data_IF_006961637213
#
_entry.id   IF_006961637213
#
_cell.length_a   1.000
_cell.length_b   1.000
_cell.length_c   1.000
_cell.angle_alpha   90.00
_cell.angle_beta   90.00
_cell.angle_gamma   90.00
#
_symmetry.space_group_name_H-M   'P 1'
#
loop_
_entity.id
_entity.type
_entity.pdbx_description
1 polymer ?
#
# COMPACT_ATOMS: atom_id res chain seq x y z
N UNK A 1 -20.75 -1.10 -3.84
CA UNK A 1 -20.78 -0.12 -3.24
C UNK A 1 -19.29 0.78 -3.00
N UNK A 2 -19.97 2.27 -2.14
CA UNK A 2 -18.18 3.09 -2.08
C UNK A 2 -17.76 2.91 -1.00
N UNK A 3 -15.71 2.57 -1.33
CA UNK A 3 -15.28 2.04 -0.42
C UNK A 3 -13.85 3.55 -0.07
N UNK A 4 -13.06 3.41 1.21
CA UNK A 4 -12.48 4.25 1.04
C UNK A 4 -11.35 3.20 1.43
N UNK A 5 -10.30 3.67 0.87
CA UNK A 5 -8.37 2.90 1.44
C UNK A 5 -7.88 4.24 1.09
N UNK A 6 -6.83 4.17 2.49
CA UNK A 6 -5.60 5.27 2.69
C UNK A 6 -4.52 4.28 2.59
N UNK A 7 -3.68 5.04 1.49
CA UNK A 7 -2.16 4.16 1.70
C UNK A 7 -1.12 5.59 1.77
N UNK A 8 -0.19 5.36 2.07
CA UNK A 8 1.41 6.34 2.20
C UNK A 8 1.24 7.14 0.74
N UNK A 9 1.47 8.27 1.27
CA UNK A 9 1.77 9.06 -0.47
C UNK A 9 2.25 8.93 -1.08
N UNK A 10 2.05 9.13 -2.41
CA UNK A 10 2.75 9.03 -3.49
C UNK A 10 3.79 10.08 -4.42
N UNK A 11 4.06 10.72 -3.58
CA UNK A 11 4.34 12.10 -4.34
C UNK A 11 5.85 12.19 -3.41
N UNK A 12 6.20 11.58 -2.70
CA UNK A 12 7.40 11.28 -2.10
C UNK A 12 7.87 9.78 -2.71
N UNK A 13 9.09 9.88 -3.46
CA UNK A 13 10.04 9.02 -3.80
C UNK A 13 11.05 8.59 -3.28
N UNK A 14 10.60 7.71 -1.72
CA UNK A 14 11.47 6.84 -0.94
C UNK A 14 12.78 6.61 -1.44
N UNK A 15 12.54 5.79 -2.78
CA UNK A 15 13.60 5.41 -3.23
C UNK A 15 15.09 6.28 -3.37
N UNK A 16 14.84 7.72 -3.33
CA UNK A 16 15.74 8.91 -3.69
C UNK A 16 16.55 8.54 -2.81
N UNK A 17 16.58 8.09 -1.66
CA UNK A 17 17.56 7.53 -0.52
C UNK A 17 18.81 6.50 -0.96
N UNK A 18 18.73 6.35 -1.90
CA UNK A 18 19.05 5.02 -2.65
C UNK A 18 20.33 5.49 -3.54
N UNK A 19 20.18 6.52 -4.26
CA UNK A 19 20.43 6.97 -5.54
C UNK A 19 20.98 8.63 -5.53
N UNK A 20 22.12 9.26 -5.89
CA UNK A 20 22.66 10.13 -5.60
C UNK A 20 22.19 11.50 -6.72
N UNK A 21 21.26 11.38 -7.05
CA UNK A 21 20.76 12.71 -8.48
C UNK A 21 19.31 11.98 -9.12
N UNK A 22 18.80 12.93 -9.06
CA UNK A 22 17.36 12.79 -10.30
C UNK A 22 16.95 12.18 -11.10
N UNK A 23 18.26 11.91 -12.18
CA UNK A 23 18.75 11.29 -12.90
C UNK A 23 18.82 9.58 -12.85
N UNK A 24 19.85 9.21 -11.57
CA UNK A 24 19.82 7.88 -11.23
C UNK A 24 18.13 7.58 -10.73
N UNK A 25 17.62 8.37 -9.93
CA UNK A 25 16.17 8.08 -9.78
C UNK A 25 15.58 7.51 -10.58
N UNK A 26 15.60 8.21 -11.93
CA UNK A 26 14.38 7.58 -13.02
C UNK A 26 14.83 6.17 -13.96
N UNK A 27 16.18 6.25 -13.98
CA UNK A 27 16.90 4.69 -14.00
C UNK A 27 16.23 3.52 -13.35
N UNK A 28 16.45 4.11 -11.69
CA UNK A 28 15.87 3.16 -10.63
C UNK A 28 14.39 2.82 -10.95
N UNK A 29 13.90 4.30 -11.06
CA UNK A 29 12.37 3.82 -11.06
C UNK A 29 11.97 2.59 -12.53
N UNK A 30 12.35 3.33 -13.66
CA UNK A 30 12.72 2.39 -14.87
C UNK A 30 12.98 0.79 -14.22
N UNK A 31 13.79 0.75 -14.19
CA UNK A 31 14.33 -0.59 -13.39
C UNK A 31 13.14 -1.24 -12.16
N UNK A 32 12.60 -0.61 -11.73
CA UNK A 32 12.33 -0.82 -10.46
C UNK A 32 10.65 -1.55 -11.30
N UNK A 33 10.20 -0.86 -12.07
CA UNK A 33 9.05 -1.01 -12.91
C UNK A 33 8.99 -2.25 -13.92
N UNK A 34 9.95 -2.05 -15.03
CA UNK A 34 10.39 -3.48 -15.75
C UNK A 34 10.67 -4.80 -14.53
N UNK A 35 10.66 -4.67 -13.67
CA UNK A 35 11.31 -5.90 -12.71
C UNK A 35 8.83 -6.03 -12.01
N UNK A 36 8.36 -5.18 -12.39
CA UNK A 36 7.06 -5.65 -11.53
C UNK A 36 6.51 -6.91 -12.05
N UNK A 37 6.31 -7.64 -11.49
CA UNK A 37 4.87 -9.15 -11.91
C UNK A 37 4.00 -8.20 -13.35
N UNK A 38 3.46 -8.91 -14.36
CA UNK A 38 2.68 -8.20 -14.97
C UNK A 38 1.17 -8.38 -13.80
N UNK A 39 0.49 -7.69 -14.24
CA UNK A 39 -0.97 -7.49 -13.76
C UNK A 39 -2.12 -8.82 -14.02
N UNK A 40 -2.58 -9.70 -13.06
CA UNK A 40 -3.72 -10.46 -13.60
C UNK A 40 -4.69 -9.58 -14.51
N UNK A 41 -5.31 -10.53 -15.40
CA UNK A 41 -6.33 -9.98 -16.41
C UNK A 41 -6.89 -9.51 -15.63
N UNK A 42 -7.69 -9.33 -14.50
CA UNK A 42 -8.98 -9.04 -14.03
C UNK A 42 -8.33 -7.74 -13.39
N UNK A 43 -7.45 -7.11 -13.48
CA UNK A 43 -6.90 -5.64 -13.09
C UNK A 43 -6.35 -5.27 -13.92
N UNK A 44 -6.05 -5.39 -15.21
CA UNK A 44 -5.76 -4.84 -16.15
C UNK A 44 -6.43 -3.20 -16.36
N UNK A 45 -6.18 -2.22 -16.66
CA UNK A 45 -6.38 -1.22 -17.20
C UNK A 45 -7.38 -0.54 -15.85
N UNK A 46 -7.06 -0.66 -14.71
CA UNK A 46 -7.31 -0.09 -12.92
C UNK A 46 -6.49 0.81 -13.16
N UNK A 47 -6.30 2.04 -12.44
CA UNK A 47 -5.25 2.52 -11.74
C UNK A 47 -4.74 2.17 -10.82
N UNK A 48 -3.39 2.52 -11.06
CA UNK A 48 -2.28 1.38 -10.62
C UNK A 48 -2.39 1.54 -8.71
N UNK A 49 -2.97 2.46 -8.29
CA UNK A 49 -3.15 2.25 -6.65
C UNK A 49 -4.15 0.99 -6.37
N UNK A 50 -5.23 0.88 -7.51
CA UNK A 50 -5.97 0.48 -7.03
C UNK A 50 -5.47 -1.21 -7.53
N UNK A 51 -4.79 -1.45 -8.18
CA UNK A 51 -4.35 -2.44 -9.10
C UNK A 51 -3.11 -3.37 -8.33
N UNK A 52 -2.39 -2.66 -7.39
CA UNK A 52 -1.16 -3.01 -6.68
C UNK A 52 -1.60 -3.79 -5.80
N UNK A 53 -2.77 -4.31 -4.98
CA UNK A 53 -2.74 -5.07 -4.18
C UNK A 53 -2.72 -6.31 -4.95
N UNK A 54 -3.39 -6.79 -6.22
CA UNK A 54 -3.23 -8.05 -6.61
C UNK A 54 -2.18 -8.46 -7.42
N UNK A 55 -1.25 -7.66 -7.68
CA UNK A 55 0.28 -7.26 -8.60
C UNK A 55 0.96 -8.67 -8.05
N UNK A 56 0.55 -8.26 -6.65
CA UNK A 56 2.49 -9.11 -6.37
C UNK A 56 1.55 -10.50 -5.18
N UNK A 57 2.61 -11.79 -4.84
CA UNK A 57 2.23 -12.64 -3.82
C UNK A 57 3.31 -12.32 -2.34
N UNK A 58 2.47 -11.68 -1.42
CA UNK A 58 3.21 -11.49 -0.05
C UNK A 58 3.24 -12.60 0.96
N UNK A 59 4.73 -12.36 0.95
CA UNK A 59 5.66 -13.84 1.94
C UNK A 59 4.79 -14.06 2.82
N UNK A 60 4.82 -12.70 3.85
CA UNK A 60 4.02 -12.45 5.08
C UNK A 60 2.36 -12.43 5.19
N UNK A 61 1.69 -13.20 6.36
CA UNK A 61 0.75 -13.15 6.26
C UNK A 61 -0.19 -11.45 6.15
N UNK A 62 -1.19 -11.16 6.61
CA UNK A 62 -2.07 -10.31 6.69
C UNK A 62 -3.42 -10.78 7.61
N UNK A 63 -4.30 -9.33 8.45
CA UNK A 63 -5.46 -10.03 9.11
C UNK A 63 -6.26 -11.39 7.97
N UNK A 64 -6.59 -10.75 7.11
CA UNK A 64 -7.71 -11.77 6.38
C UNK A 64 -6.84 -12.78 5.36
N UNK A 65 -5.75 -12.79 5.23
CA UNK A 65 -4.74 -13.92 4.41
C UNK A 65 -3.87 -14.12 4.91
N UNK A 66 -3.91 -15.78 4.64
CA UNK A 66 -2.35 -16.61 4.82
C UNK A 66 -1.38 -16.11 4.29
N UNK A 67 -0.07 -16.76 4.53
CA UNK A 67 1.41 -16.32 3.96
C UNK A 67 1.08 -16.77 2.66
N UNK A 68 2.36 -15.97 1.71
CA UNK A 68 1.98 -16.96 0.16
C UNK A 68 0.67 -16.89 -0.38
N UNK A 69 -0.21 -16.16 -0.18
CA UNK A 69 -1.82 -16.02 -0.66
C UNK A 69 -1.43 -14.42 -1.64
N UNK A 70 -2.47 -14.87 -2.49
CA UNK A 70 -2.93 -13.34 -3.90
C UNK A 70 -3.24 -12.35 -2.54
N UNK A 71 -2.42 -11.35 -3.08
CA UNK A 71 -2.11 -9.89 -2.00
C UNK A 71 -4.16 -9.57 -2.21
N UNK A 72 -5.07 -8.81 -0.85
CA UNK A 72 -6.27 -8.65 -1.17
C UNK A 72 -6.02 -6.96 -0.83
N UNK A 73 -7.57 -6.47 -1.29
CA UNK A 73 -7.46 -5.29 -1.27
C UNK A 73 -8.07 -4.76 -0.61
N UNK A 74 -7.88 -3.84 0.47
CA UNK A 74 -8.64 -3.73 2.01
C UNK A 74 -8.92 -2.14 1.90
N UNK A 75 -10.18 -1.93 2.31
CA UNK A 75 -10.77 -0.74 2.35
C UNK A 75 -11.68 -1.05 2.90
N UNK A 76 -12.64 0.03 3.55
CA UNK A 76 -13.33 0.62 4.77
C UNK A 76 -14.99 1.28 4.08
N UNK A 77 -15.97 0.98 4.09
CA UNK A 77 -17.52 1.65 3.94
C UNK A 77 -17.44 3.45 4.13
N UNK A 78 -16.70 3.53 5.47
CA UNK A 78 -16.29 4.94 6.01
C UNK A 78 -14.82 5.24 6.00
N UNK A 79 -14.68 6.50 5.45
CA UNK A 79 -13.75 7.18 5.80
C UNK A 79 -12.65 7.12 7.19
N UNK A 80 -13.66 7.97 8.03
CA UNK A 80 -13.04 7.63 9.61
C UNK A 80 -12.30 6.16 9.62
N UNK A 81 -12.89 5.23 9.68
CA UNK A 81 -12.63 3.69 9.79
C UNK A 81 -11.43 2.94 9.08
N UNK A 82 -11.38 3.80 7.72
CA UNK A 82 -9.93 3.81 7.09
C UNK A 82 -8.57 4.57 7.69
N UNK A 83 -9.10 5.61 8.48
CA UNK A 83 -8.14 6.31 8.40
C UNK A 83 -7.63 5.52 10.20
N UNK A 84 -8.53 4.80 10.96
CA UNK A 84 -8.39 4.27 12.27
C UNK A 84 -7.29 2.88 11.66
N UNK A 85 -7.80 2.32 11.39
CA UNK A 85 -7.23 1.04 10.83
C UNK A 85 -5.58 1.28 10.81
N UNK A 86 -5.54 2.37 9.45
CA UNK A 86 -3.77 2.53 9.65
C UNK A 86 -3.79 3.30 11.00
N UNK A 87 -3.95 4.12 11.45
CA UNK A 87 -3.49 4.32 13.30
C UNK A 87 -3.09 3.52 14.07
N UNK A 88 -4.10 2.09 13.75
CA UNK A 88 -4.03 0.95 14.28
C UNK A 88 -2.72 0.56 14.82
N UNK A 89 -2.45 -0.09 12.74
CA UNK A 89 -1.39 -0.89 12.50
C UNK A 89 0.23 0.04 12.66
N UNK A 90 0.19 1.47 12.60
CA UNK A 90 1.20 1.96 13.21
C UNK A 90 1.38 1.99 14.17
N UNK A 91 0.45 2.33 15.19
CA UNK A 91 0.79 2.12 16.74
C UNK A 91 1.14 0.79 17.10
N UNK A 92 1.28 -0.18 16.70
CA UNK A 92 1.32 -1.09 16.53
C UNK A 92 2.85 -1.70 16.35
N UNK A 93 3.11 -1.30 15.30
CA UNK A 93 4.41 -0.84 14.71
C UNK A 93 5.59 -0.31 15.46
N UNK A 94 4.69 1.18 16.03
CA UNK A 94 5.65 1.92 16.63
C UNK A 94 5.90 0.76 18.64
N UNK A 95 5.13 0.47 18.74
CA UNK A 95 4.81 -0.59 19.91
C UNK A 95 5.89 -1.92 19.85
N UNK A 96 6.03 -2.45 18.83
CA UNK A 96 6.75 -3.39 18.38
C UNK A 96 8.33 -3.35 18.14
N UNK A 97 8.20 -1.44 17.89
CA UNK A 97 9.60 -1.10 17.33
C UNK A 97 10.49 -0.90 19.10
N UNK A 98 11.62 -1.45 19.63
CA UNK A 98 12.24 -1.06 20.51
C UNK A 98 12.94 0.72 20.18
N UNK A 99 13.40 0.65 19.20
CA UNK A 99 13.97 2.03 18.90
C UNK A 99 13.18 2.94 18.17
N UNK A 100 11.92 3.09 18.34
CA UNK A 100 11.03 3.94 17.82
C UNK A 100 9.96 4.34 18.74
N UNK A 101 10.31 4.03 19.70
CA UNK A 101 9.13 4.31 21.37
C UNK A 101 9.66 5.70 21.83
N UNK A 102 10.27 5.96 21.60
CA UNK A 102 10.64 7.72 21.91
C UNK A 102 10.51 8.68 20.79
N UNK A 103 10.52 7.92 19.54
CA UNK A 103 10.73 9.11 18.61
C UNK A 103 9.22 9.60 18.42
N UNK A 104 9.28 10.53 17.43
CA UNK A 104 7.44 11.22 16.76
C UNK A 104 7.84 10.94 15.38
N UNK A 105 7.05 10.47 15.20
CA UNK A 105 6.84 9.31 13.60
C UNK A 105 5.61 10.65 13.09
N UNK A 106 5.80 11.29 12.03
CA UNK A 106 4.89 12.07 10.98
C UNK A 106 4.61 11.42 9.77
N UNK A 107 3.91 10.96 9.26
CA UNK A 107 3.85 10.10 7.79
C UNK A 107 2.32 10.31 7.12
N UNK A 108 2.59 11.35 6.19
CA UNK A 108 1.62 11.73 5.08
C UNK A 108 1.07 10.57 4.05
N UNK A 109 -0.32 10.47 4.28
CA UNK A 109 -1.26 9.53 3.51
C UNK A 109 -2.09 10.18 2.65
N UNK A 110 -2.80 9.59 1.43
CA UNK A 110 -3.35 9.53 0.76
C UNK A 110 -4.97 8.62 0.85
N UNK A 111 -5.77 9.34 1.12
CA UNK A 111 -6.94 8.64 0.70
C UNK A 111 -8.07 8.96 -0.41
N UNK A 112 -8.36 7.73 -0.79
CA UNK A 112 -9.13 7.68 -2.24
C UNK A 112 -9.94 6.78 -1.66
N UNK A 113 -11.16 7.10 -2.54
CA UNK A 113 -12.25 6.29 -2.71
C UNK A 113 -12.61 5.74 -4.40
N UNK A 114 -13.04 4.28 -3.75
CA UNK A 114 -13.25 3.01 -4.97
C UNK A 114 -14.71 2.78 -4.80
N UNK A 115 -15.50 2.62 -6.19
CA UNK A 115 -16.40 1.66 -6.87
C UNK A 115 -16.12 0.17 -6.21
N UNK A 116 -16.50 -0.06 -5.39
CA UNK A 116 -16.27 -1.58 -5.37
C UNK A 116 -17.50 -2.77 -5.27
N UNK A 117 -17.68 -3.55 -6.51
CA UNK A 117 -18.82 -4.55 -6.75
C UNK A 117 -18.64 -5.92 -6.40
N UNK A 118 -19.48 -6.78 -5.76
CA UNK A 118 -19.08 -8.31 -5.41
C UNK A 118 -19.82 -8.77 -3.98
N UNK A 119 -19.66 -9.95 -4.24
CA UNK A 119 -20.46 -10.74 -2.97
C UNK A 119 -19.85 -10.49 -1.49
N UNK A 120 -20.88 -9.73 -0.57
CA UNK A 120 -20.40 -9.73 0.59
C UNK A 120 -20.47 -11.15 1.19
N UNK A 121 -19.88 -11.29 2.38
CA UNK A 121 -20.15 -12.69 3.24
C UNK A 121 -21.01 -11.91 4.18
#
# INVERSE_FOLDING_TARGET
MHAFRMVETQHIAATMRLVDSAAEQDVLEHMLDASKPPLPPEAQGIHYLLAAPFRYLPPTGSRFRSTHMPGIWYGADDSYCACAEIAYWRQRFLLDSAGLITQHLSTDHSLYEAAVQGRAI
#
